data_IF_824130066426
#
_entry.id   IF_824130066426
#
_cell.length_a   1.000
_cell.length_b   1.000
_cell.length_c   1.000
_cell.angle_alpha   90.00
_cell.angle_beta   90.00
_cell.angle_gamma   90.00
#
_symmetry.space_group_name_H-M   'P 1'
#
loop_
_entity.id
_entity.type
_entity.pdbx_description
1 polymer ?
#
# COMPACT_ATOMS: atom_id res chain seq x y z
N UNK A 1 -18.14 27.32 -2.74
CA UNK A 1 -18.41 25.98 -2.05
C UNK A 1 -17.11 25.22 -2.31
N UNK A 2 -16.50 24.36 -1.34
CA UNK A 2 -15.19 23.51 -1.48
C UNK A 2 -15.55 22.01 -1.13
N UNK A 3 -16.45 21.66 -2.08
CA UNK A 3 -16.81 20.10 -1.14
C UNK A 3 -15.01 19.20 -1.32
N UNK A 4 -14.69 19.15 -0.17
CA UNK A 4 -13.77 19.44 -0.15
C UNK A 4 -13.16 17.60 0.97
N UNK A 5 -13.29 16.66 -0.50
CA UNK A 5 -12.87 15.46 0.21
C UNK A 5 -11.47 15.14 -1.11
N UNK A 6 -11.37 15.90 -1.99
CA UNK A 6 -9.79 15.96 -3.34
C UNK A 6 -9.23 17.17 -3.02
N UNK A 7 -7.91 16.91 -3.19
CA UNK A 7 -7.02 17.92 -3.38
C UNK A 7 -6.49 17.81 -4.90
N UNK A 8 -6.54 19.10 -5.85
CA UNK A 8 -5.62 18.81 -7.17
C UNK A 8 -4.28 19.60 -6.80
N UNK A 9 -3.19 18.60 -6.64
CA UNK A 9 -1.62 19.24 -6.63
C UNK A 9 -0.58 18.20 -7.50
N UNK A 10 0.19 19.45 -8.01
CA UNK A 10 0.94 18.58 -9.36
C UNK A 10 0.25 17.95 -10.48
N UNK A 11 -0.96 17.71 -11.08
CA UNK A 11 -1.11 16.75 -11.46
C UNK A 11 -1.98 15.50 -11.43
N UNK A 12 -2.12 15.87 -10.13
CA UNK A 12 -3.05 14.53 -8.88
C UNK A 12 -4.35 15.07 -8.31
N UNK A 13 -4.93 13.87 -8.79
CA UNK A 13 -6.13 14.37 -7.19
C UNK A 13 -5.97 13.42 -6.41
N UNK A 14 -6.00 14.28 -5.44
CA UNK A 14 -5.70 13.51 -3.72
C UNK A 14 -6.96 13.33 -3.34
N UNK A 15 -6.86 11.98 -2.18
CA UNK A 15 -7.79 12.25 -1.23
C UNK A 15 -6.64 11.82 -0.21
N UNK A 16 -7.02 12.57 1.09
CA UNK A 16 -7.03 12.16 2.50
C UNK A 16 -7.65 11.89 3.06
N UNK A 17 -7.58 10.60 4.04
CA UNK A 17 -8.44 10.37 4.92
C UNK A 17 -8.34 10.87 6.27
N UNK A 18 -9.83 11.12 6.63
CA UNK A 18 -9.85 12.04 7.89
C UNK A 18 -8.92 11.24 8.91
N UNK A 19 -9.31 9.70 9.11
CA UNK A 19 -8.37 9.00 10.12
C UNK A 19 -6.56 9.00 9.63
N UNK A 20 -6.31 9.40 8.58
CA UNK A 20 -4.48 9.40 8.16
C UNK A 20 -3.98 9.35 9.47
N UNK A 21 -3.55 9.59 10.47
CA UNK A 21 -3.03 9.63 11.54
C UNK A 21 -3.34 8.26 12.31
N UNK A 22 -4.29 7.76 12.70
CA UNK A 22 -4.80 6.81 13.74
C UNK A 22 -4.36 5.62 12.43
N UNK A 23 -4.57 5.58 11.08
CA UNK A 23 -4.52 4.47 9.91
C UNK A 23 -2.95 3.80 10.49
N UNK A 24 -1.84 5.37 10.54
CA UNK A 24 -0.21 5.37 10.66
C UNK A 24 -0.26 4.19 11.55
N UNK A 25 -0.99 4.80 12.76
CA UNK A 25 -0.70 4.17 14.58
C UNK A 25 -0.69 2.58 14.60
N UNK A 26 -2.37 2.33 13.92
CA UNK A 26 -2.88 1.28 13.85
C UNK A 26 -1.66 0.09 13.15
N UNK A 27 -1.18 0.85 12.16
CA UNK A 27 -0.41 0.13 10.60
C UNK A 27 1.23 -0.02 11.27
N UNK A 28 1.98 1.04 12.46
CA UNK A 28 2.81 0.56 13.15
C UNK A 28 2.79 -0.32 13.77
N UNK A 29 1.76 -0.69 14.86
CA UNK A 29 1.08 -1.36 15.90
C UNK A 29 0.67 -2.96 15.47
N UNK A 30 -0.17 -3.16 14.40
CA UNK A 30 0.17 -4.41 13.79
C UNK A 30 1.66 -4.42 13.27
N UNK A 31 2.18 -3.85 12.44
CA UNK A 31 4.18 -4.27 12.38
C UNK A 31 4.72 -4.95 13.44
N UNK A 32 4.60 -4.15 14.94
CA UNK A 32 5.21 -4.52 16.04
C UNK A 32 4.86 -5.97 16.41
N UNK A 33 3.34 -6.17 16.55
CA UNK A 33 3.06 -7.35 16.67
C UNK A 33 3.71 -8.34 15.64
N UNK A 34 3.65 -8.13 14.31
CA UNK A 34 4.17 -9.17 13.65
C UNK A 34 5.81 -9.22 13.10
N UNK A 35 6.33 -7.97 14.17
CA UNK A 35 7.93 -8.63 13.83
C UNK A 35 8.49 -9.24 15.39
N UNK A 36 7.42 -8.66 16.60
CA UNK A 36 8.16 -9.65 17.84
C UNK A 36 7.34 -10.88 17.48
N UNK A 37 5.90 -11.67 16.72
CA UNK A 37 6.09 -13.28 16.38
C UNK A 37 7.14 -13.63 16.08
N UNK A 38 7.51 -13.42 14.97
CA UNK A 38 8.11 -13.60 13.88
C UNK A 38 9.97 -13.64 14.87
N UNK A 39 10.16 -12.81 15.83
CA UNK A 39 11.72 -12.96 16.60
C UNK A 39 12.48 -11.99 16.15
N UNK A 40 12.20 -11.07 14.91
CA UNK A 40 13.08 -10.30 14.29
C UNK A 40 13.90 -11.21 13.67
N UNK A 41 13.28 -12.55 13.20
CA UNK A 41 14.08 -12.69 11.87
C UNK A 41 13.44 -13.30 10.49
N UNK A 42 14.16 -12.17 9.45
CA UNK A 42 14.35 -12.21 8.12
C UNK A 42 13.31 -13.64 7.32
N UNK A 43 13.65 -14.51 7.86
CA UNK A 43 13.69 -15.66 6.77
C UNK A 43 11.85 -16.21 7.65
N UNK A 44 11.95 -16.06 8.60
CA UNK A 44 10.65 -16.14 9.56
C UNK A 44 9.34 -15.12 8.85
N UNK A 45 10.31 -13.94 8.70
CA UNK A 45 9.32 -12.60 8.59
C UNK A 45 8.67 -13.01 6.80
N UNK A 46 9.41 -13.42 6.01
CA UNK A 46 9.49 -13.72 5.00
C UNK A 46 8.45 -14.52 5.01
N UNK A 47 8.54 -16.26 5.33
CA UNK A 47 7.72 -17.35 5.13
C UNK A 47 6.32 -16.99 5.80
N UNK A 48 6.26 -16.19 7.15
CA UNK A 48 5.02 -15.78 7.46
C UNK A 48 3.90 -14.42 6.96
N UNK A 49 5.06 -14.15 6.27
CA UNK A 49 3.99 -12.87 5.00
C UNK A 49 3.66 -13.71 4.29
N UNK A 50 4.79 -14.75 3.37
CA UNK A 50 3.93 -15.75 2.26
C UNK A 50 2.78 -16.22 2.73
N UNK A 51 2.99 -17.16 3.86
CA UNK A 51 1.92 -17.91 4.30
C UNK A 51 0.69 -16.91 4.41
N UNK A 52 0.38 -15.91 5.03
CA UNK A 52 -0.57 -15.04 5.59
C UNK A 52 -1.33 -14.88 4.38
N UNK A 53 -0.47 -13.74 3.17
CA UNK A 53 -1.01 -13.44 1.83
C UNK A 53 -1.10 -14.38 0.86
N UNK A 54 -0.63 -15.63 0.54
CA UNK A 54 -1.13 -16.97 -0.16
C UNK A 54 -2.26 -17.22 0.28
N UNK A 55 -3.65 -16.84 1.34
CA UNK A 55 -4.50 -17.32 2.14
C UNK A 55 -5.44 -16.41 1.54
N UNK A 56 -5.27 -15.34 0.46
CA UNK A 56 -6.30 -14.17 -0.12
C UNK A 56 -5.26 -14.38 -1.47
N UNK A 57 -4.82 -14.75 -2.09
CA UNK A 57 -4.52 -15.50 -3.69
C UNK A 57 -3.30 -14.19 -4.13
N UNK A 58 -2.33 -13.70 -2.83
CA UNK A 58 -1.78 -12.53 -3.14
C UNK A 58 -0.34 -13.18 -3.30
N UNK A 59 0.22 -13.33 -4.15
CA UNK A 59 1.61 -13.64 -4.98
C UNK A 59 2.70 -12.48 -4.23
N UNK A 60 3.68 -13.15 -2.90
CA UNK A 60 4.83 -13.08 -2.74
C UNK A 60 5.99 -12.57 -3.22
N UNK A 61 6.89 -11.88 -4.44
CA UNK A 61 7.73 -11.98 -4.58
C UNK A 61 9.39 -11.78 -3.88
N UNK A 62 9.38 -12.94 -3.78
CA UNK A 62 10.69 -13.19 -2.58
C UNK A 62 12.03 -12.15 -2.51
N UNK A 63 12.13 -12.28 -3.79
CA UNK A 63 13.63 -11.49 -3.96
C UNK A 63 13.23 -10.13 -3.94
N UNK A 64 12.03 -9.70 -4.19
CA UNK A 64 11.86 -8.20 -4.13
C UNK A 64 11.83 -7.79 -2.22
N UNK A 65 10.98 -9.01 -1.77
CA UNK A 65 11.03 -8.78 -0.57
C UNK A 65 12.34 -8.83 0.40
N UNK A 66 12.99 -9.74 -0.15
CA UNK A 66 14.32 -9.84 0.82
C UNK A 66 15.06 -8.70 0.28
N UNK A 67 15.23 -7.76 -0.80
CA UNK A 67 16.10 -6.81 -1.36
C UNK A 67 15.35 -5.30 -0.40
N UNK A 68 13.81 -5.53 -0.54
CA UNK A 68 13.42 -4.51 0.54
C UNK A 68 13.98 -4.64 2.26
N UNK A 69 13.41 -5.58 2.25
CA UNK A 69 14.07 -6.39 4.33
C UNK A 69 15.38 -5.47 4.12
N UNK A 70 16.55 -5.59 3.67
CA UNK A 70 17.48 -5.51 3.65
C UNK A 70 17.58 -3.73 3.66
N UNK A 71 17.03 -3.20 2.81
CA UNK A 71 16.74 -1.62 2.78
C UNK A 71 16.26 -0.97 4.26
N UNK A 72 15.65 -1.84 4.71
CA UNK A 72 14.42 -1.20 5.62
C UNK A 72 15.18 -1.95 7.35
N UNK A 73 15.92 -3.01 7.34
CA UNK A 73 15.68 -3.63 8.28
C UNK A 73 16.48 -2.55 9.38
N UNK A 74 16.80 -1.59 9.40
CA UNK A 74 17.33 -0.81 10.77
C UNK A 74 16.35 0.06 11.17
N UNK A 75 15.42 0.46 10.41
CA UNK A 75 13.67 1.24 11.21
C UNK A 75 13.50 -0.14 12.16
N UNK A 76 13.19 -0.99 11.37
CA UNK A 76 12.17 -2.00 11.35
C UNK A 76 12.90 -2.85 13.21
N UNK A 77 14.11 -3.23 13.34
CA UNK A 77 14.35 -3.55 14.33
C UNK A 77 14.48 -2.54 15.45
N UNK A 78 14.63 -1.10 15.00
CA UNK A 78 14.15 0.17 15.92
C UNK A 78 12.80 0.47 16.26
N UNK A 79 11.89 -0.24 15.68
CA UNK A 79 10.40 -0.25 15.47
C UNK A 79 10.19 -0.96 16.24
N UNK A 80 10.64 -2.67 17.07
CA UNK A 80 10.31 -3.37 17.25
C UNK A 80 11.02 -3.16 19.08
N UNK A 81 12.27 -2.84 19.35
CA UNK A 81 12.93 -2.36 19.99
C UNK A 81 11.84 -1.04 20.96
N UNK A 82 11.42 0.00 20.47
CA UNK A 82 11.32 0.99 20.92
C UNK A 82 9.66 0.94 21.23
N UNK A 83 9.53 0.68 22.11
CA UNK A 83 8.03 0.52 23.41
C UNK A 83 6.97 1.89 23.05
N UNK A 84 8.09 2.98 23.24
CA UNK A 84 6.91 4.22 23.46
C UNK A 84 7.56 4.85 21.84
N UNK A 85 7.56 5.21 21.04
CA UNK A 85 8.14 6.14 19.89
C UNK A 85 7.20 7.15 19.75
N UNK A 86 8.23 8.45 20.07
CA UNK A 86 7.40 9.59 19.03
C UNK A 86 6.99 9.94 17.91
N UNK A 87 6.18 10.91 18.31
CA UNK A 87 5.35 11.37 16.82
C UNK A 87 6.16 11.24 15.57
N UNK A 88 7.35 12.12 16.27
CA UNK A 88 8.44 12.12 14.73
C UNK A 88 9.25 10.88 14.19
N UNK A 89 9.39 9.87 15.35
CA UNK A 89 9.40 8.73 14.57
C UNK A 89 9.15 7.94 14.00
N UNK A 90 7.38 7.99 14.37
CA UNK A 90 6.52 7.21 13.49
C UNK A 90 6.46 7.23 12.84
N UNK A 91 6.48 8.98 11.97
CA UNK A 91 6.46 9.08 10.95
C UNK A 91 7.77 9.04 10.11
N UNK A 92 8.70 9.23 10.69
CA UNK A 92 10.02 8.80 9.96
C UNK A 92 10.02 6.70 9.45
N UNK A 93 9.40 6.05 10.42
CA UNK A 93 9.69 4.87 10.33
C UNK A 93 8.59 4.87 9.15
N UNK A 94 7.38 5.11 9.26
CA UNK A 94 5.84 5.03 8.10
C UNK A 94 6.80 5.33 7.23
N UNK A 95 7.55 6.88 6.65
CA UNK A 95 8.07 6.63 5.32
C UNK A 95 8.61 5.67 4.87
N UNK A 96 9.62 4.98 5.87
CA UNK A 96 10.16 3.66 4.96
C UNK A 96 9.29 2.40 5.02
N UNK A 97 8.11 2.41 5.60
CA UNK A 97 7.47 1.21 5.51
C UNK A 97 5.95 1.50 4.24
N UNK A 98 6.33 2.56 4.35
CA UNK A 98 4.56 2.80 3.77
C UNK A 98 4.78 2.13 2.03
N UNK A 99 3.91 1.67 1.97
CA UNK A 99 3.63 1.46 0.00
C UNK A 99 2.01 1.23 -0.55
N UNK A 100 1.90 1.06 -1.39
CA UNK A 100 0.62 1.27 -2.36
C UNK A 100 0.15 0.52 -3.26
N UNK A 101 -0.75 -0.02 -3.18
CA UNK A 101 -1.33 -0.90 -4.19
C UNK A 101 -1.68 0.13 -5.75
N UNK A 102 -1.34 -0.37 -6.43
CA UNK A 102 -1.30 0.19 -7.84
C UNK A 102 -2.27 -0.60 -8.80
N UNK A 103 -3.65 -0.10 -9.16
CA UNK A 103 -4.75 -0.87 -10.41
C UNK A 103 -4.37 0.42 -11.55
N UNK A 104 -4.42 -0.43 -12.59
CA UNK A 104 -4.72 0.84 -13.76
C UNK A 104 -6.22 0.08 -14.29
N UNK A 105 -6.84 1.20 -14.69
CA UNK A 105 -8.14 1.38 -14.92
C UNK A 105 -8.51 2.29 -16.44
N UNK A 106 -9.87 2.23 -16.90
CA UNK A 106 -9.31 2.89 -18.66
C UNK A 106 -10.06 3.96 -17.68
N UNK A 107 -9.66 5.19 -18.83
CA UNK A 107 -9.78 6.59 -18.74
C UNK A 107 -11.22 6.99 -18.43
N UNK A 108 -12.12 5.70 -19.40
CA UNK A 108 -13.89 5.97 -19.30
C UNK A 108 -14.32 5.89 -17.82
N UNK A 109 -13.86 5.14 -16.95
CA UNK A 109 -14.49 4.96 -15.76
C UNK A 109 -13.75 5.03 -14.12
N UNK A 110 -12.19 5.43 -14.70
CA UNK A 110 -11.37 5.81 -13.49
C UNK A 110 -11.65 6.37 -12.51
N UNK A 111 -12.01 7.85 -12.98
CA UNK A 111 -12.85 8.75 -12.05
C UNK A 111 -13.95 8.26 -10.83
N UNK A 112 -14.64 7.38 -11.66
CA UNK A 112 -15.84 6.98 -10.89
C UNK A 112 -15.22 5.85 -9.90
N UNK A 113 -14.86 4.56 -10.72
CA UNK A 113 -14.05 3.90 -10.01
C UNK A 113 -13.20 4.56 -8.38
N UNK A 114 -12.03 5.35 -8.77
CA UNK A 114 -11.59 5.91 -7.89
C UNK A 114 -12.10 6.46 -6.45
N UNK A 115 -13.43 7.38 -6.81
CA UNK A 115 -14.34 7.71 -6.15
C UNK A 115 -15.16 6.65 -5.24
N UNK A 116 -16.01 5.33 -5.82
CA UNK A 116 -16.14 4.22 -5.49
C UNK A 116 -15.33 3.69 -4.55
N UNK A 117 -14.03 3.31 -4.93
CA UNK A 117 -12.98 2.90 -3.94
C UNK A 117 -13.19 3.42 -2.72
N UNK A 118 -12.47 4.85 -3.14
CA UNK A 118 -12.51 6.18 -1.55
C UNK A 118 -13.76 5.59 -0.60
N UNK A 119 -14.60 5.67 -0.98
CA UNK A 119 -15.72 5.81 -0.51
C UNK A 119 -16.20 4.20 0.15
N UNK A 120 -15.41 2.80 -0.36
CA UNK A 120 -15.43 2.02 0.70
C UNK A 120 -14.38 1.95 1.37
N UNK A 121 -13.26 2.38 1.13
CA UNK A 121 -12.12 2.19 2.42
C UNK A 121 -12.93 3.43 3.25
N UNK A 122 -13.44 4.34 3.15
CA UNK A 122 -13.94 5.32 4.10
C UNK A 122 -14.73 4.02 5.10
N UNK A 123 -15.77 3.74 4.49
CA UNK A 123 -16.90 2.96 5.32
C UNK A 123 -16.08 1.78 6.35
N UNK A 124 -15.32 0.77 5.71
CA UNK A 124 -14.66 -0.09 6.09
C UNK A 124 -13.41 0.56 7.13
N UNK A 125 -13.58 2.01 7.35
CA UNK A 125 -11.86 2.60 8.50
C UNK A 125 -10.99 2.10 8.03
N UNK A 126 -10.90 2.33 6.74
CA UNK A 126 -9.43 1.82 5.92
C UNK A 126 -8.90 3.04 5.35
N UNK A 127 -9.26 4.36 5.36
CA UNK A 127 -8.94 5.90 4.60
C UNK A 127 -7.55 6.30 4.97
N UNK A 128 -6.85 5.58 4.30
CA UNK A 128 -5.32 6.50 4.75
C UNK A 128 -5.15 7.70 3.58
N UNK A 129 -4.36 7.09 2.33
CA UNK A 129 -3.78 8.26 1.19
C UNK A 129 -4.32 7.19 -0.04
N UNK A 130 -4.60 8.48 -1.01
CA UNK A 130 -5.17 7.35 -2.28
C UNK A 130 -4.98 8.81 -3.24
N UNK A 131 -4.65 8.46 -4.59
CA UNK A 131 -4.46 9.21 -5.79
C UNK A 131 -4.87 8.73 -6.81
N UNK A 132 -5.29 10.13 -8.00
CA UNK A 132 -5.04 9.29 -9.49
C UNK A 132 -4.72 10.69 -9.98
N UNK A 133 -3.93 10.33 -11.45
CA UNK A 133 -3.65 11.23 -12.13
C UNK A 133 -4.58 12.20 -12.61
N UNK A 134 -4.26 13.54 -13.35
CA UNK A 134 -4.94 14.97 -13.46
C UNK A 134 -4.65 15.79 -14.62
N UNK A 135 -4.81 16.07 -15.45
CA UNK A 135 -5.97 15.89 -16.16
C UNK A 135 -5.51 14.28 -16.78
N UNK A 136 -6.05 13.79 -17.23
CA UNK A 136 -6.48 12.37 -18.00
C UNK A 136 -5.51 12.30 -19.30
N UNK A 137 -4.36 11.69 -18.80
CA UNK A 137 -3.75 11.56 -20.26
C UNK A 137 -3.13 9.96 -20.12
N UNK A 138 -3.69 9.45 -21.55
CA UNK A 138 -3.24 8.02 -21.85
C UNK A 138 -5.01 7.18 -22.26
N UNK A 139 -4.36 6.22 -22.13
CA UNK A 139 -5.68 4.83 -22.54
C UNK A 139 -6.08 3.73 -21.10
N UNK A 140 -5.39 4.41 -20.19
CA UNK A 140 -5.60 3.63 -18.93
C UNK A 140 -4.45 4.69 -17.51
N UNK A 141 -5.69 4.84 -16.64
CA UNK A 141 -4.54 5.49 -15.79
C UNK A 141 -4.62 4.56 -14.37
N UNK A 142 -3.52 4.96 -13.49
CA UNK A 142 -3.15 4.71 -12.56
C UNK A 142 -4.07 4.94 -11.20
N UNK A 143 -4.56 4.08 -10.59
CA UNK A 143 -5.02 4.43 -9.17
C UNK A 143 -4.22 3.76 -8.47
N UNK A 144 -3.73 4.52 -7.27
CA UNK A 144 -3.08 4.55 -6.25
C UNK A 144 -3.82 4.48 -4.70
N UNK A 145 -3.48 3.53 -3.97
CA UNK A 145 -3.96 3.39 -2.62
C UNK A 145 -2.83 2.93 -1.64
N UNK A 146 -2.65 4.33 -0.74
CA UNK A 146 -1.16 3.82 0.05
C UNK A 146 -1.87 3.05 1.03
N UNK A 147 -0.62 2.01 1.88
CA UNK A 147 -0.99 1.37 3.41
C UNK A 147 0.31 1.77 4.18
N UNK A 148 0.33 2.16 4.77
CA UNK A 148 1.47 2.35 5.87
C UNK A 148 2.71 2.00 6.21
N UNK A 149 2.48 0.44 6.22
CA UNK A 149 3.21 -0.49 6.27
C UNK A 149 3.08 -1.53 5.18
N UNK A 150 4.22 -2.27 4.74
CA UNK A 150 3.73 -3.45 3.80
C UNK A 150 4.14 -4.79 5.07
N UNK A 151 4.31 -4.45 6.46
CA UNK A 151 4.02 -5.62 7.35
C UNK A 151 2.66 -5.53 8.03
N UNK A 152 1.80 -4.48 7.97
CA UNK A 152 0.50 -4.61 8.45
C UNK A 152 -0.37 -5.62 7.57
N UNK A 153 -0.27 -7.00 7.05
CA UNK A 153 -0.70 -7.64 6.60
C UNK A 153 -2.67 -7.46 6.41
N UNK A 154 -2.88 -6.93 7.57
CA UNK A 154 -4.54 -7.19 7.53
C UNK A 154 -4.82 -5.77 7.08
N UNK A 155 -3.68 -4.97 7.02
CA UNK A 155 -4.34 -3.69 6.07
C UNK A 155 -4.12 -3.83 4.57
N UNK A 156 -3.07 -4.27 4.44
CA UNK A 156 -2.29 -4.37 3.29
C UNK A 156 -3.47 -5.83 2.46
N UNK A 157 -3.99 -6.31 2.42
CA UNK A 157 -5.33 -7.20 2.78
C UNK A 157 -6.47 -6.35 2.63
N UNK A 158 -7.15 -6.00 3.76
CA UNK A 158 -8.29 -4.99 3.74
C UNK A 158 -8.47 -4.04 2.58
N UNK A 159 -7.09 -3.36 2.01
CA UNK A 159 -7.15 -2.20 1.31
C UNK A 159 -7.69 -2.41 -0.19
N UNK A 160 -6.89 -4.15 -0.20
CA UNK A 160 -7.09 -5.08 -1.18
C UNK A 160 -8.12 -5.57 -1.41
N UNK A 161 -9.14 -5.93 -0.58
CA UNK A 161 -10.31 -6.44 -0.77
C UNK A 161 -11.66 -5.33 -1.07
N UNK A 162 -11.33 -4.14 -0.25
CA UNK A 162 -11.90 -3.02 -0.98
C UNK A 162 -11.81 -2.70 -2.45
N UNK A 163 -10.62 -2.62 -2.58
CA UNK A 163 -10.23 -1.90 -4.48
C UNK A 163 -11.39 -3.30 -5.05
N UNK A 164 -10.94 -4.95 -4.52
CA UNK A 164 -11.75 -5.94 -5.06
C UNK A 164 -13.38 -6.09 -5.55
N UNK A 165 -13.71 -5.62 -4.55
CA UNK A 165 -15.35 -5.48 -3.97
C UNK A 165 -15.62 -4.56 -5.64
N UNK A 166 -15.34 -2.93 -5.28
CA UNK A 166 -15.54 -2.03 -6.62
C UNK A 166 -15.16 -3.02 -7.55
N UNK A 167 -14.24 -3.62 -8.31
CA UNK A 167 -13.86 -4.01 -9.36
C UNK A 167 -14.78 -5.03 -9.69
N UNK A 168 -15.56 -5.95 -9.07
CA UNK A 168 -16.48 -6.79 -8.97
C UNK A 168 -17.60 -6.37 -9.22
N UNK A 169 -18.73 -5.44 -8.36
CA UNK A 169 -19.66 -4.84 -9.18
C UNK A 169 -19.46 -3.85 -10.17
N UNK A 170 -18.45 -3.68 -10.82
CA UNK A 170 -18.28 -3.22 -11.93
C UNK A 170 -17.95 -3.86 -13.18
N UNK A 171 -17.72 -5.23 -12.58
CA UNK A 171 -17.34 -6.26 -14.17
C UNK A 171 -15.44 -5.89 -14.45
N UNK A 172 -14.59 -5.48 -13.71
CA UNK A 172 -13.48 -5.10 -14.29
C UNK A 172 -12.51 -5.93 -13.49
N UNK A 173 -11.69 -6.82 -14.05
CA UNK A 173 -10.54 -7.44 -14.26
C UNK A 173 -9.16 -6.59 -14.58
N UNK A 174 -8.50 -6.87 -13.53
CA UNK A 174 -7.13 -6.15 -13.64
C UNK A 174 -6.09 -6.12 -12.53
N UNK A 175 -4.88 -6.53 -13.31
CA UNK A 175 -3.63 -6.83 -12.03
C UNK A 175 -3.92 -5.77 -10.95
N UNK A 176 -3.31 -6.05 -10.04
CA UNK A 176 -2.87 -5.00 -8.71
C UNK A 176 -1.59 -5.19 -8.33
N UNK A 177 -0.76 -4.27 -7.87
CA UNK A 177 0.75 -4.42 -7.50
C UNK A 177 0.72 -3.63 -6.70
N UNK A 178 1.87 -4.07 -6.00
CA UNK A 178 2.17 -3.79 -4.31
C UNK A 178 3.59 -3.21 -4.15
N UNK A 179 3.95 -1.53 -4.69
CA UNK A 179 5.25 -1.30 -4.54
C UNK A 179 5.07 -0.31 -3.40
N UNK A 180 6.13 -0.81 -2.66
CA UNK A 180 6.96 0.06 -1.35
C UNK A 180 7.18 1.51 -1.97
N UNK A 181 7.63 2.64 -1.01
CA UNK A 181 7.71 3.35 -1.37
C UNK A 181 9.24 4.17 -1.41
N UNK A 182 10.24 3.25 -0.83
CA UNK A 182 11.76 2.64 -0.70
C UNK A 182 11.90 2.54 -1.99
N UNK A 183 11.30 1.62 -3.01
CA UNK A 183 10.89 1.37 -4.31
C UNK A 183 11.10 2.61 -5.06
N UNK A 184 10.36 3.45 -5.30
CA UNK A 184 10.55 4.74 -5.95
C UNK A 184 11.80 5.71 -5.64
N UNK A 185 12.20 5.89 -4.42
CA UNK A 185 12.90 6.78 -4.05
C UNK A 185 14.34 6.39 -4.20
N UNK A 186 14.59 4.75 -4.48
CA UNK A 186 15.91 4.45 -4.62
C UNK A 186 15.88 4.12 -6.76
N UNK A 187 14.90 4.17 -7.36
CA UNK A 187 14.76 4.47 -8.41
C UNK A 187 14.51 2.90 -9.50
N UNK A 188 14.03 2.61 -8.74
CA UNK A 188 13.70 0.75 -8.62
C UNK A 188 12.41 0.73 -9.68
N UNK A 189 12.37 0.71 -11.16
CA UNK A 189 11.75 0.85 -12.19
C UNK A 189 11.71 -0.33 -13.06
N UNK A 190 11.09 -0.67 -13.68
CA UNK A 190 10.92 -2.35 -14.54
C UNK A 190 11.61 -2.18 -15.87
N UNK A 191 12.37 -1.19 -15.90
CA UNK A 191 13.50 -1.24 -17.11
C UNK A 191 14.87 -0.63 -16.65
N UNK A 192 14.50 -0.58 -15.89
CA UNK A 192 16.43 -0.32 -14.97
C UNK A 192 17.06 -1.07 -14.26
N UNK A 193 15.93 -2.19 -13.32
CA UNK A 193 16.29 -3.03 -12.50
C UNK A 193 16.12 -4.60 -12.87
N UNK A 194 16.64 -5.45 -12.83
CA UNK A 194 16.67 -6.72 -12.48
C UNK A 194 15.59 -6.85 -11.59
N UNK A 195 14.88 -6.30 -10.67
CA UNK A 195 13.98 -6.94 -9.90
C UNK A 195 12.84 -5.60 -10.40
N UNK A 196 11.53 -6.78 -9.79
CA UNK A 196 10.17 -5.92 -10.10
C UNK A 196 9.79 -4.88 -9.19
N UNK A 197 9.36 -3.68 -9.48
CA UNK A 197 9.31 -2.36 -9.05
C UNK A 197 7.80 -2.70 -8.08
N UNK A 198 7.58 -3.96 -7.67
CA UNK A 198 6.50 -4.54 -6.25
C UNK A 198 7.22 -5.72 -5.87
N UNK A 199 6.69 -5.89 -4.63
CA UNK A 199 6.58 -7.16 -3.94
C UNK A 199 5.27 -7.81 -3.49
N UNK A 200 4.25 -7.77 -3.88
CA UNK A 200 3.08 -8.64 -4.43
C UNK A 200 2.81 -8.15 -5.50
N UNK A 201 1.74 -8.77 -5.98
CA UNK A 201 0.60 -8.92 -6.76
C UNK A 201 -0.55 -10.18 -6.77
N UNK A 202 -1.48 -9.38 -7.38
CA UNK A 202 -2.99 -10.75 -7.59
C UNK A 202 -3.55 -9.88 -8.83
N UNK A 203 -4.18 -10.86 -8.81
CA UNK A 203 -5.13 -10.44 -10.10
C UNK A 203 -6.72 -10.52 -9.83
N UNK A 204 -6.98 -9.35 -9.66
CA UNK A 204 -8.24 -8.93 -9.21
C UNK A 204 -9.13 -9.47 -10.62
N UNK A 205 -10.32 -10.20 -10.48
CA UNK A 205 -11.32 -10.95 -11.41
C UNK A 205 -12.60 -9.90 -10.81
#
# INVERSE_FOLDING_TARGET
MSDGDFLQLKGWLWHIGANYMNMEIRSLEETRVFLSSTGLNTSRITSELQKELSKHEIEVLMDELNLLLDKVWEQLRTLAEDKHPSASRIRDVSKMLTGKWMIFASEKVYSKLFTEIVEVLKLDGLDYLSKAPSPLQGNRAVLIFYVPSFLATKLVIGTLSAIENVLERQKISTPAFFKPDVFTREGIYSRESRYHPYIYRKVLK
#
